data_IF_796786681120
#
_entry.id   IF_796786681120
#
_cell.length_a   1.000
_cell.length_b   1.000
_cell.length_c   1.000
_cell.angle_alpha   90.00
_cell.angle_beta   90.00
_cell.angle_gamma   90.00
#
_symmetry.space_group_name_H-M   'P 1'
#
loop_
_entity.id
_entity.type
_entity.pdbx_description
1 polymer ?
#
# COMPACT_ATOMS: atom_id res chain seq x y z
N UNK A 1 -0.39 -12.51 -19.96
CA UNK A 1 0.69 -12.53 -19.01
C UNK A 1 0.05 -11.33 -17.95
N UNK A 2 0.21 -11.40 -16.86
CA UNK A 2 -0.34 -10.74 -15.61
C UNK A 2 0.39 -9.51 -15.46
N UNK A 3 -0.29 -8.16 -15.60
CA UNK A 3 0.32 -7.59 -15.25
C UNK A 3 1.27 -7.25 -13.84
N UNK A 4 2.07 -6.14 -13.97
CA UNK A 4 3.31 -6.33 -12.85
C UNK A 4 2.20 -5.34 -12.42
N UNK A 5 2.69 -5.49 -10.51
CA UNK A 5 1.52 -4.68 -10.06
C UNK A 5 2.76 -4.18 -8.47
N UNK A 6 2.60 -3.29 -8.03
CA UNK A 6 3.03 -2.97 -6.65
C UNK A 6 3.13 -4.04 -5.62
N UNK A 7 4.32 -4.15 -5.34
CA UNK A 7 3.98 -4.94 -4.18
C UNK A 7 5.49 -4.15 -3.14
N UNK A 8 4.71 -4.41 -1.58
CA UNK A 8 5.49 -3.61 -0.31
C UNK A 8 6.48 -5.04 -0.21
N UNK A 9 7.59 -5.29 -0.20
CA UNK A 9 8.69 -5.93 0.83
C UNK A 9 8.40 -5.52 2.40
N UNK A 10 8.72 -6.45 2.89
CA UNK A 10 8.16 -6.19 4.57
C UNK A 10 9.58 -6.59 5.09
N UNK A 11 10.06 -5.79 6.39
CA UNK A 11 10.90 -6.91 7.41
C UNK A 11 10.18 -6.59 8.57
N UNK A 12 9.84 -7.61 9.24
CA UNK A 12 9.25 -7.24 10.99
C UNK A 12 8.03 -6.78 10.46
N UNK A 13 7.63 -6.67 9.63
CA UNK A 13 5.84 -5.94 9.33
C UNK A 13 6.34 -4.60 9.13
N UNK A 14 7.42 -4.31 8.59
CA UNK A 14 7.37 -2.63 7.89
C UNK A 14 7.44 -2.85 6.65
N UNK A 15 7.26 -2.15 6.12
CA UNK A 15 7.70 -1.66 4.28
C UNK A 15 9.11 -1.01 4.34
N UNK A 16 9.93 -2.37 3.83
CA UNK A 16 11.54 -1.64 3.40
C UNK A 16 11.26 -0.73 2.16
N UNK A 17 10.92 -1.49 1.33
CA UNK A 17 10.68 -1.21 -0.20
C UNK A 17 9.09 -1.36 -0.98
N UNK A 18 9.20 -0.69 -2.24
CA UNK A 18 8.13 -1.23 -2.83
C UNK A 18 8.56 -1.40 -4.67
N UNK A 19 8.51 -2.86 -4.93
CA UNK A 19 9.09 -2.99 -5.67
C UNK A 19 7.87 -3.16 -6.87
N UNK A 20 8.13 -3.09 -8.63
CA UNK A 20 7.02 -3.93 -9.42
C UNK A 20 7.32 -5.09 -9.80
N UNK A 21 6.23 -5.93 -9.71
CA UNK A 21 6.54 -7.69 -9.58
C UNK A 21 4.86 -8.07 -10.55
N UNK A 22 5.37 -8.92 -11.37
CA UNK A 22 4.57 -9.80 -11.69
C UNK A 22 3.80 -10.98 -10.92
N UNK A 23 2.83 -11.37 -10.43
CA UNK A 23 2.38 -12.29 -9.60
C UNK A 23 2.86 -13.06 -9.59
N UNK A 24 2.95 -14.24 -10.90
CA UNK A 24 3.74 -15.26 -11.38
C UNK A 24 5.46 -15.32 -10.83
N UNK A 25 6.17 -13.72 -10.61
CA UNK A 25 7.11 -13.77 -9.73
C UNK A 25 7.23 -13.56 -8.48
N UNK A 26 5.78 -13.55 -7.80
CA UNK A 26 5.92 -13.25 -6.16
C UNK A 26 6.36 -14.18 -5.65
N UNK A 27 6.64 -15.95 -6.00
CA UNK A 27 7.16 -16.64 -5.29
C UNK A 27 8.40 -16.65 -4.84
N UNK A 28 9.30 -15.69 -5.41
CA UNK A 28 10.52 -15.73 -5.44
C UNK A 28 10.87 -14.50 -4.15
N UNK A 29 9.99 -13.61 -3.78
CA UNK A 29 10.30 -12.53 -2.78
C UNK A 29 8.46 -13.30 -1.55
N UNK A 30 9.21 -14.23 -0.84
CA UNK A 30 7.97 -14.16 -0.25
C UNK A 30 7.75 -13.44 1.04
N UNK A 31 8.61 -12.54 1.28
CA UNK A 31 8.34 -11.37 2.07
C UNK A 31 7.48 -9.90 1.30
N UNK A 32 7.40 -10.10 0.10
CA UNK A 32 6.46 -9.14 -0.82
C UNK A 32 5.18 -8.96 -0.96
N UNK A 33 4.53 -8.35 -0.01
CA UNK A 33 2.79 -7.99 -0.47
C UNK A 33 2.20 -7.26 -1.61
N UNK A 34 1.22 -7.79 -2.08
CA UNK A 34 0.45 -7.09 -3.00
C UNK A 34 -0.23 -5.73 -2.21
N UNK A 35 0.36 -4.22 -2.99
CA UNK A 35 0.15 -3.42 -2.05
C UNK A 35 -2.00 -2.97 -2.20
N UNK A 36 -2.67 -3.97 -3.49
CA UNK A 36 -3.70 -3.41 -3.55
C UNK A 36 -4.42 -1.96 -3.92
N UNK A 37 -3.12 -1.43 -4.56
CA UNK A 37 -3.84 0.04 -5.43
C UNK A 37 -3.38 1.05 -3.65
N UNK A 38 -2.88 0.81 -2.60
CA UNK A 38 -2.83 1.62 -1.67
C UNK A 38 -1.62 2.51 -1.90
N UNK A 39 -1.79 3.69 -1.76
CA UNK A 39 -0.34 4.85 -1.69
C UNK A 39 0.59 4.01 -0.84
N UNK A 40 1.23 3.06 -0.33
CA UNK A 40 2.04 2.75 0.31
C UNK A 40 3.42 2.78 0.16
N UNK A 41 4.32 3.50 1.28
CA UNK A 41 5.99 4.13 1.38
C UNK A 41 5.99 3.14 1.93
N UNK A 42 7.80 3.66 2.20
CA UNK A 42 8.57 2.32 2.90
C UNK A 42 8.00 3.00 4.57
N UNK A 43 8.65 2.82 5.33
CA UNK A 43 8.42 3.07 7.02
C UNK A 43 6.46 2.88 7.62
N UNK A 44 5.57 2.24 6.43
CA UNK A 44 4.08 1.60 6.86
C UNK A 44 4.78 0.71 7.24
N UNK A 45 3.57 0.27 8.45
CA UNK A 45 3.21 -1.26 9.11
C UNK A 45 2.42 -2.29 8.41
N UNK A 46 2.54 -3.24 8.36
CA UNK A 46 1.66 -4.12 7.65
C UNK A 46 1.10 -5.38 8.95
N UNK A 47 0.03 -5.33 9.21
CA UNK A 47 -0.84 -5.71 10.40
C UNK A 47 -2.09 -6.27 9.58
N UNK A 48 -2.58 -7.22 10.00
CA UNK A 48 -3.75 -7.76 9.77
C UNK A 48 -4.27 -7.91 8.21
N UNK A 49 -3.27 -8.10 7.17
CA UNK A 49 -3.54 -7.77 5.86
C UNK A 49 -3.81 -6.29 5.28
N UNK A 50 -3.47 -5.19 6.43
CA UNK A 50 -3.88 -3.95 6.11
C UNK A 50 -2.20 -3.42 6.49
N UNK A 51 -2.08 -2.25 5.50
CA UNK A 51 -1.00 -0.95 5.22
C UNK A 51 -1.45 -0.32 6.81
N UNK A 52 -0.53 0.64 7.31
CA UNK A 52 -0.95 1.64 8.57
C UNK A 52 0.14 2.12 8.15
N UNK A 53 0.28 3.69 8.11
CA UNK A 53 0.78 5.14 8.31
C UNK A 53 0.88 5.66 9.63
N UNK A 54 1.41 5.51 10.92
CA UNK A 54 1.48 6.04 11.92
C UNK A 54 0.20 5.58 12.55
N UNK A 55 -0.17 4.49 12.38
CA UNK A 55 -1.65 3.55 12.80
C UNK A 55 -2.70 4.08 12.15
N UNK A 56 -2.91 4.46 11.32
CA UNK A 56 -3.45 4.70 10.47
C UNK A 56 -3.90 4.23 9.13
N UNK A 57 -4.69 3.35 8.46
CA UNK A 57 -5.49 2.92 7.21
C UNK A 57 -4.43 3.47 6.02
N UNK A 58 -3.44 3.16 5.33
CA UNK A 58 -2.70 3.59 4.23
C UNK A 58 -4.18 3.87 3.25
N UNK A 59 -4.79 4.57 2.61
CA UNK A 59 -5.50 4.67 1.35
C UNK A 59 -5.36 4.35 0.34
N UNK A 60 -6.19 4.30 -0.72
CA UNK A 60 -5.89 4.33 -1.90
C UNK A 60 -6.12 5.38 -2.16
N UNK A 61 -5.83 5.93 -4.01
CA UNK A 61 -5.30 7.37 -4.47
C UNK A 61 -7.26 7.89 -4.32
N UNK A 62 -8.30 7.08 -4.61
CA UNK A 62 -9.69 7.32 -4.96
C UNK A 62 -10.15 7.87 -3.27
N UNK A 63 -9.84 7.05 -1.91
CA UNK A 63 -10.00 7.25 -0.75
C UNK A 63 -9.57 8.65 -0.59
N UNK A 64 -8.38 8.67 -0.82
CA UNK A 64 -7.67 10.36 -0.43
C UNK A 64 -8.68 10.85 -1.41
N UNK A 65 -8.63 11.07 -2.27
CA UNK A 65 -8.98 12.10 -3.14
C UNK A 65 -10.57 12.52 -2.33
N UNK A 66 -11.45 10.90 -2.21
CA UNK A 66 -12.74 11.27 -1.32
C UNK A 66 -12.69 12.08 -0.26
N UNK A 67 -11.64 11.78 0.65
CA UNK A 67 -11.07 12.79 1.81
C UNK A 67 -10.89 14.11 1.52
N UNK A 68 -9.75 14.24 0.42
CA UNK A 68 -9.35 15.66 0.25
C UNK A 68 -10.92 16.57 -0.11
N UNK A 69 -12.05 16.05 -1.04
CA UNK A 69 -12.93 16.37 -1.38
C UNK A 69 -13.91 16.89 -0.34
N UNK A 70 -14.20 16.00 0.73
CA UNK A 70 -14.59 16.39 1.56
C UNK A 70 -14.58 17.01 2.89
N UNK A 71 -13.08 17.54 3.32
CA UNK A 71 -12.31 18.14 3.71
C UNK A 71 -12.39 19.57 3.20
N UNK A 72 -12.70 19.79 1.99
CA UNK A 72 -12.97 21.08 1.14
C UNK A 72 -14.39 21.57 1.09
N UNK A 73 -15.11 20.76 1.42
CA UNK A 73 -16.77 20.93 1.52
C UNK A 73 -17.15 21.60 2.84
N UNK A 74 -16.22 20.74 4.08
CA UNK A 74 -16.71 21.52 5.32
C UNK A 74 -16.08 22.73 5.26
N UNK A 75 -15.04 23.42 4.34
CA UNK A 75 -14.36 24.76 4.75
C UNK A 75 -15.02 25.62 4.34
N UNK A 76 -15.73 25.61 3.09
CA UNK A 76 -17.22 26.84 2.94
C UNK A 76 -18.54 26.75 3.29
#
# INVERSE_FOLDING_TARGET
MDQPTNYAILESGVVTNVIWLCSSNAADFPDAVNVQDRLVSVGDTFEDGVFYREGIPVPTEAERIALLEAALQEGN
#
